data_IF_775545511726
#
_entry.id   IF_775545511726
#
_cell.length_a   1.000
_cell.length_b   1.000
_cell.length_c   1.000
_cell.angle_alpha   90.00
_cell.angle_beta   90.00
_cell.angle_gamma   90.00
#
_symmetry.space_group_name_H-M   'P 1'
#
loop_
_entity.id
_entity.type
_entity.pdbx_description
1 polymer ?
#
# COMPACT_ATOMS: atom_id res chain seq x y z
N UNK A 1 11.64 -2.24 -14.90
CA UNK A 1 10.31 -3.15 -14.41
C UNK A 1 9.09 -2.07 -14.84
N UNK A 2 8.06 -2.91 -15.51
CA UNK A 2 6.78 -2.18 -15.99
C UNK A 2 6.04 -1.90 -14.74
N UNK A 3 5.24 -1.02 -15.21
CA UNK A 3 4.52 -0.63 -14.22
C UNK A 3 3.25 -1.74 -13.37
N UNK A 4 3.05 -2.61 -14.38
CA UNK A 4 2.39 -4.03 -13.82
C UNK A 4 3.22 -4.65 -12.59
N UNK A 5 4.28 -4.74 -13.13
CA UNK A 5 5.30 -5.63 -11.92
C UNK A 5 5.63 -4.74 -10.70
N UNK A 6 5.29 -3.47 -10.22
CA UNK A 6 5.54 -2.73 -9.48
C UNK A 6 4.19 -3.08 -8.80
N UNK A 7 3.02 -2.73 -9.45
CA UNK A 7 1.63 -2.90 -8.49
C UNK A 7 1.59 -4.61 -8.15
N UNK A 8 2.43 -5.88 -8.75
CA UNK A 8 2.23 -7.19 -8.32
C UNK A 8 3.01 -7.26 -7.20
N UNK A 9 4.44 -6.67 -7.39
CA UNK A 9 5.11 -6.56 -6.46
C UNK A 9 4.61 -5.77 -4.74
N UNK A 10 4.08 -4.59 -4.74
CA UNK A 10 3.75 -4.11 -3.70
C UNK A 10 2.77 -4.52 -3.19
N UNK A 11 1.62 -5.94 -3.92
CA UNK A 11 0.61 -6.52 -3.51
C UNK A 11 1.11 -7.74 -3.01
N UNK A 12 2.48 -8.24 -2.93
CA UNK A 12 3.26 -9.07 -2.45
C UNK A 12 3.34 -8.87 -0.84
N UNK A 13 3.87 -7.77 -1.40
CA UNK A 13 4.62 -7.05 -0.09
C UNK A 13 3.76 -6.78 1.18
N UNK A 14 2.10 -5.97 0.55
CA UNK A 14 0.89 -5.89 1.72
C UNK A 14 0.43 -7.46 1.98
N UNK A 15 0.68 -8.60 1.02
CA UNK A 15 -0.17 -9.81 0.93
C UNK A 15 1.09 -10.46 3.05
N UNK A 16 2.38 -10.41 2.70
CA UNK A 16 3.25 -10.81 4.07
C UNK A 16 2.69 -10.18 5.01
N UNK A 17 2.11 -9.06 5.17
CA UNK A 17 2.33 -8.08 6.34
C UNK A 17 0.40 -7.89 7.42
N UNK A 18 0.00 -8.31 6.12
CA UNK A 18 -1.89 -8.01 6.76
C UNK A 18 -2.91 -9.56 6.21
N UNK A 19 -3.49 -9.72 7.36
CA UNK A 19 -3.90 -11.25 7.44
C UNK A 19 -5.17 -11.31 6.47
N UNK A 20 -5.59 -10.05 6.39
CA UNK A 20 -6.72 -9.79 5.10
C UNK A 20 -6.37 -8.70 4.42
N UNK A 21 -5.44 -8.89 3.14
CA UNK A 21 -4.85 -7.57 2.31
C UNK A 21 -6.14 -7.37 1.48
N UNK A 22 -7.10 -7.87 0.66
CA UNK A 22 -8.11 -7.29 0.48
C UNK A 22 -9.08 -6.20 0.85
N UNK A 23 -9.24 -6.76 2.29
CA UNK A 23 -10.05 -5.75 2.90
C UNK A 23 -9.43 -4.67 3.42
N UNK A 24 -7.80 -4.77 3.96
CA UNK A 24 -7.15 -3.44 4.19
C UNK A 24 -7.26 -2.66 3.16
N UNK A 25 -6.77 -3.08 1.78
CA UNK A 25 -6.97 -2.51 0.44
C UNK A 25 -7.99 -1.39 0.66
N UNK A 26 -8.78 -1.62 0.31
CA UNK A 26 -10.82 -0.94 0.41
C UNK A 26 -10.84 -0.57 2.17
N UNK A 27 -10.10 -0.71 2.79
CA UNK A 27 -10.44 0.08 4.58
C UNK A 27 -9.89 1.55 3.93
N UNK A 28 -10.76 2.20 4.33
CA UNK A 28 -10.06 3.87 4.46
C UNK A 28 -9.10 4.27 5.55
N UNK A 29 -8.46 4.59 4.92
CA UNK A 29 -7.01 5.06 5.94
C UNK A 29 -6.74 6.10 6.51
N UNK A 30 -6.58 6.38 7.29
CA UNK A 30 -6.47 8.46 8.13
C UNK A 30 -5.08 8.55 7.79
N UNK A 31 -3.99 7.57 7.66
CA UNK A 31 -2.50 8.16 7.08
C UNK A 31 -2.47 8.62 6.05
N UNK A 32 -3.63 8.08 4.97
CA UNK A 32 -4.43 8.73 3.51
C UNK A 32 -5.45 9.51 3.25
N UNK A 33 -5.61 10.55 4.81
CA UNK A 33 -6.51 11.55 4.76
C UNK A 33 -7.89 10.70 4.36
N UNK A 34 -8.01 9.16 4.93
CA UNK A 34 -9.35 8.74 5.08
C UNK A 34 -9.77 8.19 3.16
N UNK A 35 -8.59 8.18 2.36
CA UNK A 35 -8.75 7.20 1.45
C UNK A 35 -8.53 5.89 1.58
N UNK A 36 -9.08 4.91 0.73
CA UNK A 36 -8.70 3.43 0.84
C UNK A 36 -7.41 3.60 -0.28
N UNK A 37 -6.41 2.82 0.34
CA UNK A 37 -5.35 2.20 -0.05
C UNK A 37 -5.15 1.92 -1.80
N UNK A 38 -6.57 0.92 -2.16
CA UNK A 38 -6.47 0.82 -3.48
C UNK A 38 -6.56 1.40 -4.04
N UNK A 39 -7.04 2.69 -4.13
CA UNK A 39 -7.03 4.14 -4.75
C UNK A 39 -5.79 4.68 -5.36
N UNK A 40 -4.85 4.34 -4.52
CA UNK A 40 -3.33 4.65 -4.85
C UNK A 40 -2.71 3.87 -5.89
N UNK A 41 -3.30 2.46 -6.50
CA UNK A 41 -2.11 1.57 -7.26
C UNK A 41 -2.75 1.72 -8.38
N UNK A 42 -3.36 2.70 -8.59
CA UNK A 42 -3.71 2.90 -10.60
C UNK A 42 -2.86 4.14 -11.37
N UNK A 43 -1.80 4.59 -9.98
CA UNK A 43 -1.29 5.90 -10.86
C UNK A 43 0.28 5.82 -10.05
N UNK A 44 1.55 6.40 -10.70
CA UNK A 44 2.99 5.94 -10.20
C UNK A 44 3.29 6.85 -8.63
N UNK A 45 2.53 8.24 -8.86
CA UNK A 45 2.87 8.48 -7.06
C UNK A 45 2.02 7.72 -6.07
N UNK A 46 0.95 7.53 -6.46
CA UNK A 46 0.02 6.47 -5.34
C UNK A 46 0.72 5.25 -5.13
N UNK A 47 1.05 4.55 -5.56
CA UNK A 47 2.16 3.62 -5.80
C UNK A 47 3.16 3.83 -5.00
N UNK A 48 4.16 5.06 -5.29
CA UNK A 48 4.94 5.11 -4.17
C UNK A 48 4.74 6.10 -2.35
N UNK A 49 3.80 5.94 -2.64
CA UNK A 49 3.44 7.05 -1.07
C UNK A 49 2.55 6.15 -0.69
N UNK A 50 1.88 4.56 -0.71
CA UNK A 50 1.60 3.47 -0.48
C UNK A 50 2.72 2.80 -0.32
N UNK A 51 3.92 2.29 -0.80
CA UNK A 51 5.07 1.75 -0.61
C UNK A 51 5.96 2.52 0.61
N UNK A 52 6.08 3.89 0.67
CA UNK A 52 6.20 4.57 1.74
C UNK A 52 5.32 4.01 3.25
N UNK A 53 4.25 4.08 2.82
CA UNK A 53 3.63 3.34 4.15
C UNK A 53 3.76 1.92 4.29
N UNK A 54 3.86 1.08 3.57
CA UNK A 54 4.26 -0.11 3.68
C UNK A 54 5.83 -0.40 4.39
N UNK A 55 6.66 0.09 4.22
CA UNK A 55 7.72 -0.03 4.53
C UNK A 55 7.74 0.49 6.16
N UNK A 56 7.13 1.87 6.26
CA UNK A 56 6.85 2.76 7.38
C UNK A 56 6.21 1.72 8.59
N UNK A 57 5.19 1.36 7.91
CA UNK A 57 4.92 -0.18 9.39
C UNK A 57 5.33 -1.44 9.28
N UNK A 58 6.47 -1.81 7.85
CA UNK A 58 6.82 -2.97 8.39
C UNK A 58 8.07 -2.82 9.38
N UNK A 59 8.72 -0.94 9.59
CA UNK A 59 9.99 -1.30 10.32
C UNK A 59 9.45 -0.91 11.28
N UNK A 60 8.17 -0.63 11.78
CA UNK A 60 7.76 -0.01 13.03
C UNK A 60 7.97 1.66 12.94
N UNK A 61 8.54 1.89 12.09
CA UNK A 61 8.17 3.72 12.09
C UNK A 61 7.24 4.05 12.51
N UNK A 62 6.61 4.38 13.32
CA UNK A 62 5.36 5.22 13.56
C UNK A 62 5.67 6.90 13.78
N UNK A 63 5.57 7.87 12.57
CA UNK A 63 5.91 9.11 12.77
C UNK A 63 4.62 9.68 12.97
#
# INVERSE_FOLDING_TARGET
MTIRDERDSLLEEIAEMVLHPEAWLDTPNARLGGQPPRALLDFDEGREVLHNLVQNVKHGMVT
#
